data_IF_141445130642
#
_entry.id   IF_141445130642
#
_cell.length_a   1.000
_cell.length_b   1.000
_cell.length_c   1.000
_cell.angle_alpha   90.00
_cell.angle_beta   90.00
_cell.angle_gamma   90.00
#
_symmetry.space_group_name_H-M   'P 1'
#
loop_
_entity.id
_entity.type
_entity.pdbx_description
1 polymer ?
2 water ?
#
# COMPACT_ATOMS: atom_id res chain seq x y z
N UNK A 4 -16.51 16.21 -20.51
CA UNK A 4 -16.18 14.88 -20.02
C UNK A 4 -16.23 14.85 -18.48
N UNK A 5 -16.34 13.66 -17.90
CA UNK A 5 -16.81 13.49 -16.53
C UNK A 5 -15.67 13.23 -15.56
N UNK A 6 -15.76 13.81 -14.38
CA UNK A 6 -14.83 13.51 -13.30
C UNK A 6 -15.07 12.09 -12.78
N UNK A 7 -14.01 11.48 -12.24
CA UNK A 7 -14.12 10.13 -11.70
C UNK A 7 -13.27 10.00 -10.45
N UNK A 8 -13.67 9.07 -9.60
CA UNK A 8 -12.88 8.72 -8.44
C UNK A 8 -13.42 9.32 -7.17
N UNK A 9 -12.56 9.35 -6.16
CA UNK A 9 -12.91 9.91 -4.87
C UNK A 9 -13.08 11.43 -4.97
N UNK A 10 -13.69 12.00 -3.93
CA UNK A 10 -13.83 13.45 -3.85
C UNK A 10 -12.48 14.14 -3.91
N UNK A 11 -11.48 13.55 -3.27
CA UNK A 11 -10.15 14.13 -3.31
C UNK A 11 -9.60 14.07 -4.73
N UNK A 12 -9.76 12.91 -5.39
CA UNK A 12 -9.33 12.79 -6.78
C UNK A 12 -10.06 13.76 -7.69
N UNK A 13 -11.37 13.92 -7.48
CA UNK A 13 -12.12 14.88 -8.29
C UNK A 13 -11.66 16.31 -8.03
N UNK A 14 -11.36 16.66 -6.77
CA UNK A 14 -10.88 18.01 -6.50
C UNK A 14 -9.53 18.24 -7.17
N UNK A 15 -8.66 17.21 -7.17
CA UNK A 15 -7.37 17.35 -7.83
C UNK A 15 -7.54 17.54 -9.33
N UNK A 16 -8.41 16.72 -9.95
CA UNK A 16 -8.71 16.91 -11.37
C UNK A 16 -9.17 18.34 -11.65
N UNK A 17 -10.07 18.86 -10.81
CA UNK A 17 -10.54 20.23 -11.00
C UNK A 17 -9.40 21.23 -10.85
N UNK A 18 -8.52 21.01 -9.87
CA UNK A 18 -7.36 21.89 -9.72
C UNK A 18 -6.52 21.91 -11.00
N UNK A 19 -6.25 20.74 -11.58
CA UNK A 19 -5.39 20.67 -12.74
C UNK A 19 -6.02 21.34 -13.94
N UNK A 20 -7.35 21.22 -14.09
CA UNK A 20 -8.08 21.86 -15.18
C UNK A 20 -8.05 23.38 -15.04
N UNK A 21 -8.16 23.86 -13.79
CA UNK A 21 -8.11 25.30 -13.56
C UNK A 21 -6.71 25.87 -13.72
N UNK A 22 -5.68 25.04 -13.53
CA UNK A 22 -4.30 25.52 -13.61
C UNK A 22 -3.93 25.67 -15.08
N UNK A 23 -4.02 26.88 -15.62
CA UNK A 23 -3.79 27.08 -17.04
C UNK A 23 -2.85 28.24 -17.31
N UNK A 24 -1.93 28.50 -16.39
CA UNK A 24 -0.97 29.58 -16.58
C UNK A 24 0.42 29.05 -16.32
N UNK A 25 1.40 29.81 -16.80
CA UNK A 25 2.80 29.42 -16.74
C UNK A 25 3.30 29.31 -15.30
N UNK A 26 2.65 30.00 -14.35
CA UNK A 26 3.10 29.95 -12.95
C UNK A 26 2.41 28.88 -12.12
N UNK A 27 1.55 28.06 -12.71
CA UNK A 27 0.84 27.02 -11.94
C UNK A 27 0.05 27.59 -10.77
N UNK A 28 -0.65 28.71 -10.98
CA UNK A 28 -1.42 29.38 -9.93
C UNK A 28 -2.89 29.07 -10.12
N UNK A 29 -3.58 28.67 -9.05
CA UNK A 29 -5.02 28.44 -9.11
C UNK A 29 -5.69 29.34 -8.08
N UNK A 30 -6.84 29.89 -8.46
CA UNK A 30 -7.64 30.77 -7.61
C UNK A 30 -8.54 29.93 -6.70
N UNK A 31 -8.35 30.07 -5.39
CA UNK A 31 -9.07 29.21 -4.45
C UNK A 31 -10.58 29.35 -4.59
N UNK A 32 -11.08 30.57 -4.79
CA UNK A 32 -12.52 30.76 -4.99
C UNK A 32 -13.00 30.05 -6.24
N UNK A 33 -12.20 30.06 -7.30
CA UNK A 33 -12.55 29.34 -8.53
C UNK A 33 -12.58 27.84 -8.27
N UNK A 34 -11.66 27.35 -7.47
CA UNK A 34 -11.66 25.92 -7.13
C UNK A 34 -12.91 25.55 -6.34
N UNK A 35 -13.28 26.37 -5.35
CA UNK A 35 -14.49 26.10 -4.59
C UNK A 35 -15.71 26.12 -5.48
N UNK A 36 -15.74 27.06 -6.43
CA UNK A 36 -16.88 27.15 -7.32
C UNK A 36 -16.98 25.88 -8.15
N UNK A 37 -15.85 25.40 -8.67
CA UNK A 37 -15.89 24.18 -9.48
C UNK A 37 -16.36 23.00 -8.65
N UNK A 38 -15.88 22.89 -7.41
CA UNK A 38 -16.29 21.80 -6.52
C UNK A 38 -17.78 21.86 -6.26
N UNK A 39 -18.32 23.05 -6.00
CA UNK A 39 -19.75 23.22 -5.83
C UNK A 39 -20.53 22.83 -7.08
N UNK A 40 -20.02 23.22 -8.27
CA UNK A 40 -20.71 22.86 -9.51
C UNK A 40 -20.72 21.36 -9.74
N UNK A 41 -19.71 20.65 -9.25
CA UNK A 41 -19.62 19.20 -9.43
C UNK A 41 -20.16 18.44 -8.21
N UNK A 42 -20.84 19.13 -7.31
CA UNK A 42 -21.55 18.54 -6.17
C UNK A 42 -20.62 17.79 -5.22
N UNK A 43 -19.39 18.26 -5.08
CA UNK A 43 -18.50 17.73 -4.06
C UNK A 43 -18.92 18.27 -2.68
N UNK A 44 -18.94 17.41 -1.66
CA UNK A 44 -19.45 17.86 -0.35
C UNK A 44 -18.57 18.92 0.29
N UNK A 45 -19.22 19.95 0.84
CA UNK A 45 -18.49 21.11 1.33
C UNK A 45 -17.60 20.75 2.52
N UNK A 46 -18.07 19.85 3.39
CA UNK A 46 -17.29 19.53 4.57
C UNK A 46 -15.90 19.01 4.20
N UNK A 47 -15.84 18.09 3.24
CA UNK A 47 -14.55 17.53 2.82
C UNK A 47 -13.68 18.56 2.09
N UNK A 48 -14.28 19.32 1.17
CA UNK A 48 -13.52 20.34 0.45
C UNK A 48 -12.91 21.34 1.43
N UNK A 49 -13.68 21.76 2.43
CA UNK A 49 -13.17 22.74 3.38
C UNK A 49 -12.01 22.19 4.18
N UNK A 50 -12.08 20.90 4.54
CA UNK A 50 -10.98 20.29 5.28
C UNK A 50 -9.70 20.28 4.44
N UNK A 51 -9.80 19.91 3.17
CA UNK A 51 -8.61 19.96 2.34
C UNK A 51 -8.14 21.39 2.09
N UNK A 52 -9.07 22.31 1.84
CA UNK A 52 -8.65 23.68 1.50
C UNK A 52 -7.95 24.38 2.65
N UNK A 53 -8.16 23.92 3.89
CA UNK A 53 -7.46 24.51 5.02
C UNK A 53 -6.04 23.99 5.15
N UNK A 54 -5.71 22.91 4.44
CA UNK A 54 -4.35 22.40 4.47
C UNK A 54 -3.40 23.24 3.64
N UNK A 55 -3.90 24.20 2.88
CA UNK A 55 -3.07 25.03 2.01
C UNK A 55 -2.83 26.39 2.65
N UNK A 56 -1.61 26.90 2.45
CA UNK A 56 -1.22 28.22 2.94
C UNK A 56 -1.37 29.25 1.81
N UNK A 57 -2.63 29.56 1.48
CA UNK A 57 -2.90 30.54 0.44
C UNK A 57 -2.29 31.88 0.81
N UNK A 58 -1.73 32.58 -0.20
CA UNK A 58 -0.86 33.76 -0.06
C UNK A 58 -1.57 35.02 0.55
N UNK A 59 -2.83 34.90 0.98
CA UNK A 59 -3.75 35.97 1.38
C UNK A 59 -4.25 36.69 0.14
N UNK A 60 -3.72 36.38 -1.05
CA UNK A 60 -4.27 36.79 -2.33
C UNK A 60 -5.21 35.74 -2.88
N UNK A 61 -5.55 34.73 -2.08
CA UNK A 61 -6.48 33.70 -2.47
C UNK A 61 -5.98 32.77 -3.54
N UNK A 62 -4.67 32.66 -3.72
CA UNK A 62 -4.07 31.81 -4.76
C UNK A 62 -3.36 30.62 -4.14
N UNK A 63 -3.41 29.48 -4.82
CA UNK A 63 -2.68 28.27 -4.44
C UNK A 63 -1.82 27.84 -5.62
N UNK A 64 -0.53 27.59 -5.36
CA UNK A 64 0.32 27.07 -6.43
C UNK A 64 0.22 25.56 -6.50
N UNK A 65 0.53 24.99 -7.67
CA UNK A 65 0.52 23.54 -7.78
C UNK A 65 1.43 22.90 -6.72
N UNK A 66 2.61 23.49 -6.50
CA UNK A 66 3.54 22.94 -5.52
C UNK A 66 2.98 22.96 -4.11
N UNK A 67 2.34 24.07 -3.69
CA UNK A 67 1.75 24.11 -2.36
C UNK A 67 0.63 23.08 -2.24
N UNK A 68 -0.23 23.01 -3.23
CA UNK A 68 -1.31 22.04 -3.26
C UNK A 68 -0.76 20.63 -3.09
N UNK A 69 0.27 20.28 -3.86
CA UNK A 69 0.81 18.92 -3.83
C UNK A 69 1.45 18.58 -2.50
N UNK A 70 2.21 19.53 -1.95
CA UNK A 70 2.83 19.32 -0.64
C UNK A 70 1.78 19.12 0.45
N UNK A 71 0.72 19.91 0.44
CA UNK A 71 -0.28 19.75 1.48
C UNK A 71 -1.02 18.44 1.35
N UNK A 72 -1.20 17.95 0.12
CA UNK A 72 -2.01 16.77 -0.14
C UNK A 72 -1.20 15.49 -0.25
N UNK A 73 0.11 15.55 -0.06
CA UNK A 73 0.94 14.38 -0.28
C UNK A 73 0.94 13.87 -1.71
N UNK A 74 1.06 14.77 -2.68
CA UNK A 74 1.18 14.40 -4.08
C UNK A 74 2.56 14.81 -4.59
N UNK A 75 3.06 14.11 -5.61
CA UNK A 75 4.34 14.48 -6.21
C UNK A 75 4.10 15.50 -7.32
N UNK A 76 4.70 16.68 -7.18
CA UNK A 76 4.42 17.78 -8.11
C UNK A 76 4.72 17.38 -9.55
N UNK A 77 5.85 16.71 -9.79
CA UNK A 77 6.20 16.35 -11.17
C UNK A 77 5.18 15.39 -11.77
N UNK A 78 4.69 14.43 -10.96
CA UNK A 78 3.66 13.52 -11.42
C UNK A 78 2.39 14.28 -11.80
N UNK A 79 2.02 15.28 -11.00
CA UNK A 79 0.81 16.02 -11.30
C UNK A 79 0.95 16.86 -12.57
N UNK A 80 2.14 17.40 -12.82
CA UNK A 80 2.36 18.09 -14.09
C UNK A 80 2.06 17.17 -15.26
N UNK A 81 2.59 15.94 -15.19
CA UNK A 81 2.37 14.99 -16.29
C UNK A 81 0.92 14.54 -16.32
N UNK A 82 0.30 14.32 -15.15
CA UNK A 82 -1.11 13.96 -15.12
C UNK A 82 -1.96 15.00 -15.82
N UNK A 83 -1.70 16.29 -15.55
CA UNK A 83 -2.49 17.32 -16.21
C UNK A 83 -2.40 17.20 -17.73
N UNK A 84 -1.19 17.01 -18.25
CA UNK A 84 -0.97 16.90 -19.69
C UNK A 84 -1.74 15.71 -20.27
N UNK A 85 -1.65 14.56 -19.61
CA UNK A 85 -2.30 13.36 -20.12
C UNK A 85 -3.83 13.48 -20.09
N UNK A 86 -4.39 14.07 -19.03
CA UNK A 86 -5.83 14.25 -18.95
C UNK A 86 -6.34 15.25 -19.98
N UNK A 87 -5.59 16.34 -20.21
CA UNK A 87 -6.00 17.33 -21.20
C UNK A 87 -6.04 16.74 -22.59
N UNK A 88 -5.10 15.86 -22.90
CA UNK A 88 -5.07 15.20 -24.20
C UNK A 88 -6.39 14.49 -24.47
N UNK A 89 -6.85 13.74 -23.47
CA UNK A 89 -8.10 13.01 -23.57
C UNK A 89 -9.29 13.96 -23.69
N UNK A 90 -9.30 15.01 -22.87
CA UNK A 90 -10.36 16.03 -22.98
C UNK A 90 -10.40 16.62 -24.39
N UNK A 91 -9.26 16.69 -25.06
CA UNK A 91 -9.15 17.28 -26.38
C UNK A 91 -9.54 16.30 -27.49
N UNK A 92 -9.89 15.06 -27.15
CA UNK A 92 -10.25 14.08 -28.15
C UNK A 92 -9.07 13.36 -28.75
N UNK A 93 -7.94 13.30 -28.05
CA UNK A 93 -6.68 12.82 -28.61
C UNK A 93 -6.06 11.71 -27.76
N UNK A 94 -6.86 10.98 -26.99
CA UNK A 94 -6.34 9.87 -26.22
C UNK A 94 -6.03 8.65 -27.07
N UNK A 95 -5.20 7.76 -26.52
CA UNK A 95 -4.81 6.48 -27.12
C UNK A 95 -5.90 5.44 -26.88
N UNK A 96 -6.11 4.54 -27.84
CA UNK A 96 -6.93 3.36 -27.55
C UNK A 96 -6.24 2.44 -26.56
N UNK A 97 -7.04 1.80 -25.71
CA UNK A 97 -6.54 0.67 -24.93
C UNK A 97 -6.11 -0.46 -25.84
N UNK A 98 -5.08 -1.24 -25.51
CA UNK A 98 -4.67 -2.36 -26.35
C UNK A 98 -5.75 -3.44 -26.43
N UNK A 99 -5.58 -4.28 -27.45
CA UNK A 99 -6.50 -5.37 -27.73
C UNK A 99 -6.69 -6.26 -26.50
N UNK A 100 -7.93 -6.71 -26.28
CA UNK A 100 -8.32 -7.67 -25.26
C UNK A 100 -8.33 -7.11 -23.85
N UNK A 101 -7.96 -5.85 -23.65
CA UNK A 101 -7.99 -5.28 -22.30
C UNK A 101 -9.41 -4.82 -21.98
N UNK A 102 -9.97 -5.33 -20.88
CA UNK A 102 -11.23 -4.84 -20.33
C UNK A 102 -10.91 -4.15 -19.01
N UNK A 103 -11.14 -2.85 -18.95
CA UNK A 103 -10.94 -2.12 -17.71
C UNK A 103 -12.15 -2.32 -16.81
N UNK A 104 -11.90 -2.76 -15.58
CA UNK A 104 -12.97 -2.92 -14.60
C UNK A 104 -13.20 -1.63 -13.82
N UNK A 105 -12.13 -1.04 -13.31
CA UNK A 105 -12.22 0.18 -12.51
C UNK A 105 -10.85 0.84 -12.53
N UNK A 106 -10.84 2.17 -12.56
CA UNK A 106 -9.55 2.85 -12.55
C UNK A 106 -9.77 4.33 -12.32
N UNK A 107 -8.77 4.97 -11.74
CA UNK A 107 -8.65 6.42 -11.76
C UNK A 107 -7.35 6.85 -12.42
N UNK A 108 -6.66 5.92 -13.07
CA UNK A 108 -5.46 6.17 -13.84
C UNK A 108 -5.71 7.03 -15.09
N UNK A 109 -4.72 7.84 -15.46
CA UNK A 109 -4.82 8.52 -16.73
C UNK A 109 -4.77 7.52 -17.88
N UNK A 110 -5.35 7.92 -19.02
CA UNK A 110 -5.44 7.00 -20.14
C UNK A 110 -4.06 6.53 -20.60
N UNK A 111 -3.09 7.45 -20.70
CA UNK A 111 -1.79 7.03 -21.18
C UNK A 111 -1.14 6.01 -20.22
N UNK A 112 -1.32 6.20 -18.92
CA UNK A 112 -0.79 5.22 -17.97
C UNK A 112 -1.55 3.90 -18.05
N UNK A 113 -2.85 3.95 -18.28
CA UNK A 113 -3.62 2.70 -18.45
C UNK A 113 -3.10 1.91 -19.64
N UNK A 114 -2.83 2.60 -20.75
CA UNK A 114 -2.26 1.94 -21.93
C UNK A 114 -0.90 1.34 -21.60
N UNK A 115 -0.03 2.12 -20.95
CA UNK A 115 1.31 1.63 -20.64
C UNK A 115 1.27 0.41 -19.73
N UNK A 116 0.43 0.46 -18.67
CA UNK A 116 0.39 -0.64 -17.70
C UNK A 116 -0.17 -1.91 -18.34
N UNK A 117 -1.30 -1.81 -19.03
CA UNK A 117 -1.89 -3.02 -19.59
C UNK A 117 -1.03 -3.58 -20.72
N UNK A 118 -0.41 -2.70 -21.51
CA UNK A 118 0.58 -3.13 -22.49
C UNK A 118 1.73 -3.88 -21.83
N UNK A 119 2.27 -3.35 -20.74
CA UNK A 119 3.43 -4.00 -20.14
C UNK A 119 3.05 -5.37 -19.56
N UNK A 120 1.84 -5.51 -18.99
CA UNK A 120 1.42 -6.81 -18.51
C UNK A 120 1.36 -7.83 -19.65
N UNK A 121 0.77 -7.44 -20.78
CA UNK A 121 0.68 -8.37 -21.91
C UNK A 121 2.07 -8.77 -22.42
N UNK A 122 2.99 -7.80 -22.55
CA UNK A 122 4.35 -8.12 -22.98
C UNK A 122 5.07 -9.04 -22.02
N UNK A 123 5.00 -8.75 -20.71
CA UNK A 123 5.64 -9.65 -19.74
C UNK A 123 5.03 -11.04 -19.82
N UNK A 124 3.70 -11.11 -19.96
CA UNK A 124 3.05 -12.42 -20.07
C UNK A 124 3.45 -13.14 -21.35
N UNK A 125 3.56 -12.42 -22.46
CA UNK A 125 3.85 -13.07 -23.75
C UNK A 125 5.25 -13.67 -23.78
N UNK A 126 6.18 -13.11 -23.00
CA UNK A 126 7.53 -13.64 -22.98
C UNK A 126 7.72 -14.86 -22.08
N UNK A 127 6.68 -15.31 -21.36
CA UNK A 127 6.79 -16.50 -20.51
C UNK A 127 6.08 -17.74 -21.06
N UNK A 128 4.99 -17.57 -21.80
CA UNK A 128 4.13 -18.67 -22.15
C UNK A 128 2.82 -18.73 -21.38
N UNK A 129 2.65 -17.90 -20.35
CA UNK A 129 1.36 -17.74 -19.71
C UNK A 129 0.98 -18.79 -18.68
N UNK A 130 1.88 -19.73 -18.36
CA UNK A 130 1.63 -20.84 -17.46
C UNK A 130 1.65 -20.39 -16.00
N UNK A 131 0.94 -21.10 -15.11
CA UNK A 131 0.87 -20.64 -13.71
C UNK A 131 2.22 -20.63 -13.01
N UNK A 132 3.12 -21.55 -13.35
CA UNK A 132 4.45 -21.49 -12.76
C UNK A 132 5.20 -20.23 -13.18
N UNK A 133 4.81 -19.63 -14.30
CA UNK A 133 5.44 -18.42 -14.80
C UNK A 133 4.78 -17.13 -14.32
N UNK A 134 3.59 -17.19 -13.71
CA UNK A 134 2.90 -15.94 -13.41
C UNK A 134 3.53 -15.19 -12.24
N UNK A 135 4.18 -15.90 -11.31
CA UNK A 135 4.92 -15.20 -10.25
C UNK A 135 5.96 -14.27 -10.85
N UNK A 136 6.56 -14.70 -11.95
CA UNK A 136 7.58 -13.89 -12.57
C UNK A 136 6.95 -12.72 -13.33
N UNK A 137 5.77 -12.93 -13.91
CA UNK A 137 5.04 -11.85 -14.58
C UNK A 137 4.70 -10.75 -13.59
N UNK A 138 4.15 -11.13 -12.44
CA UNK A 138 3.73 -10.16 -11.43
C UNK A 138 4.93 -9.41 -10.88
N UNK A 139 6.03 -10.13 -10.62
CA UNK A 139 7.24 -9.47 -10.14
C UNK A 139 7.79 -8.47 -11.15
N UNK A 140 7.83 -8.85 -12.43
CA UNK A 140 8.30 -7.91 -13.45
C UNK A 140 7.43 -6.67 -13.51
N UNK A 141 6.11 -6.84 -13.45
CA UNK A 141 5.23 -5.67 -13.52
C UNK A 141 5.43 -4.75 -12.33
N UNK A 142 5.49 -5.32 -11.12
CA UNK A 142 5.68 -4.51 -9.93
C UNK A 142 6.98 -3.74 -9.98
N UNK A 143 8.07 -4.41 -10.40
CA UNK A 143 9.38 -3.76 -10.48
C UNK A 143 9.37 -2.64 -11.51
N UNK A 144 8.76 -2.88 -12.68
CA UNK A 144 8.61 -1.84 -13.69
C UNK A 144 7.90 -0.63 -13.11
N UNK A 145 6.77 -0.85 -12.42
CA UNK A 145 5.98 0.27 -11.91
C UNK A 145 6.73 1.02 -10.80
N UNK A 146 7.37 0.27 -9.89
CA UNK A 146 8.09 0.92 -8.80
C UNK A 146 9.14 1.89 -9.32
N UNK A 147 9.83 1.50 -10.40
CA UNK A 147 10.91 2.32 -10.91
C UNK A 147 10.38 3.47 -11.77
N UNK A 148 9.59 3.17 -12.79
CA UNK A 148 9.10 4.21 -13.72
C UNK A 148 8.04 5.10 -13.10
N UNK A 149 7.31 4.64 -12.08
CA UNK A 149 6.23 5.45 -11.54
C UNK A 149 6.24 5.49 -10.02
N UNK A 150 7.41 5.33 -9.42
CA UNK A 150 7.52 5.55 -7.97
C UNK A 150 7.06 4.39 -7.12
N UNK A 151 7.63 4.26 -5.93
CA UNK A 151 7.22 3.24 -4.98
C UNK A 151 5.98 3.73 -4.22
N UNK A 152 5.14 2.79 -3.80
CA UNK A 152 5.32 1.35 -3.93
C UNK A 152 4.05 0.74 -4.50
N UNK A 153 4.20 -0.22 -5.42
CA UNK A 153 3.07 -0.76 -6.14
C UNK A 153 2.66 -2.13 -5.60
N UNK A 154 1.37 -2.32 -5.46
CA UNK A 154 0.79 -3.61 -5.13
C UNK A 154 0.26 -4.22 -6.42
N UNK A 155 0.56 -5.50 -6.66
CA UNK A 155 0.31 -6.13 -7.95
C UNK A 155 -0.26 -7.53 -7.70
N UNK A 156 -1.42 -7.83 -8.29
CA UNK A 156 -2.08 -9.12 -8.12
C UNK A 156 -2.67 -9.58 -9.43
N UNK A 157 -2.56 -10.88 -9.69
CA UNK A 157 -3.20 -11.53 -10.82
C UNK A 157 -4.06 -12.64 -10.23
N UNK A 158 -5.31 -12.73 -10.67
CA UNK A 158 -6.20 -13.72 -10.10
C UNK A 158 -7.11 -14.30 -11.17
N UNK A 159 -7.46 -15.57 -10.97
CA UNK A 159 -8.46 -16.27 -11.75
C UNK A 159 -9.58 -16.60 -10.77
N UNK A 160 -10.75 -16.07 -11.01
CA UNK A 160 -11.85 -16.31 -10.09
C UNK A 160 -12.54 -15.03 -9.72
N UNK A 161 -13.05 -14.94 -8.49
CA UNK A 161 -13.79 -13.79 -8.04
C UNK A 161 -13.07 -13.15 -6.87
N UNK A 162 -13.38 -11.89 -6.58
CA UNK A 162 -12.69 -11.22 -5.48
C UNK A 162 -13.56 -10.13 -4.89
N UNK A 163 -13.27 -9.81 -3.62
CA UNK A 163 -13.88 -8.70 -2.91
C UNK A 163 -12.76 -7.97 -2.21
N UNK A 164 -12.72 -6.65 -2.33
CA UNK A 164 -11.54 -5.89 -1.90
C UNK A 164 -11.96 -4.58 -1.26
N UNK A 165 -11.44 -4.31 -0.08
CA UNK A 165 -11.39 -2.94 0.42
C UNK A 165 -9.93 -2.55 0.61
N UNK A 166 -9.54 -1.44 -0.01
CA UNK A 166 -8.13 -1.12 -0.14
C UNK A 166 -7.97 0.39 -0.13
N UNK A 167 -6.73 0.83 -0.10
CA UNK A 167 -6.46 2.26 -0.11
C UNK A 167 -5.27 2.51 -1.04
N UNK A 168 -5.39 3.55 -1.88
CA UNK A 168 -4.37 3.85 -2.87
C UNK A 168 -4.20 5.36 -2.97
N UNK A 169 -3.05 5.78 -3.50
CA UNK A 169 -2.84 7.20 -3.72
C UNK A 169 -3.68 7.71 -4.89
N UNK A 170 -3.97 9.01 -4.91
CA UNK A 170 -4.81 9.55 -5.99
C UNK A 170 -4.26 9.20 -7.37
N UNK A 171 -5.19 8.76 -8.23
CA UNK A 171 -4.99 8.36 -9.61
C UNK A 171 -4.22 7.04 -9.78
N UNK A 172 -3.71 6.44 -8.71
CA UNK A 172 -2.79 5.32 -8.82
C UNK A 172 -3.50 3.98 -8.56
N UNK A 173 -4.51 3.64 -9.37
CA UNK A 173 -5.14 2.33 -9.20
C UNK A 173 -5.81 1.93 -10.49
N UNK A 174 -5.74 0.64 -10.80
CA UNK A 174 -6.26 0.15 -12.07
C UNK A 174 -6.57 -1.33 -11.89
N UNK A 175 -7.76 -1.73 -12.32
CA UNK A 175 -8.17 -3.13 -12.27
C UNK A 175 -8.65 -3.49 -13.67
N UNK A 176 -8.15 -4.58 -14.24
CA UNK A 176 -8.52 -4.88 -15.61
C UNK A 176 -8.47 -6.37 -15.84
N UNK A 177 -9.07 -6.79 -16.95
CA UNK A 177 -9.12 -8.20 -17.31
C UNK A 177 -8.53 -8.38 -18.71
N UNK A 178 -7.73 -9.43 -18.88
CA UNK A 178 -7.24 -9.85 -20.19
C UNK A 178 -7.40 -11.36 -20.24
N UNK A 179 -8.32 -11.85 -21.08
CA UNK A 179 -8.57 -13.27 -21.15
C UNK A 179 -9.01 -13.84 -19.81
N UNK A 180 -8.38 -14.92 -19.37
CA UNK A 180 -8.74 -15.51 -18.08
C UNK A 180 -8.19 -14.78 -16.87
N UNK A 181 -7.42 -13.69 -17.06
CA UNK A 181 -6.65 -13.09 -15.98
C UNK A 181 -7.24 -11.72 -15.61
N UNK A 182 -7.50 -11.53 -14.32
CA UNK A 182 -7.87 -10.24 -13.75
C UNK A 182 -6.63 -9.71 -13.02
N UNK A 183 -6.30 -8.45 -13.27
CA UNK A 183 -5.03 -7.87 -12.82
C UNK A 183 -5.38 -6.65 -11.99
N UNK A 184 -4.85 -6.58 -10.76
CA UNK A 184 -5.10 -5.45 -9.86
C UNK A 184 -3.77 -4.78 -9.54
N UNK A 185 -3.69 -3.47 -9.76
CA UNK A 185 -2.46 -2.75 -9.45
C UNK A 185 -2.83 -1.41 -8.80
N UNK A 186 -2.09 -1.03 -7.77
CA UNK A 186 -2.31 0.28 -7.16
C UNK A 186 -1.07 0.65 -6.34
N UNK A 187 -0.91 1.94 -6.13
CA UNK A 187 0.27 2.43 -5.43
C UNK A 187 -0.12 2.99 -4.07
N UNK A 188 0.70 2.71 -3.06
CA UNK A 188 0.58 3.22 -1.71
C UNK A 188 1.87 3.94 -1.34
N UNK A 189 1.86 4.78 -0.31
CA UNK A 189 3.04 5.59 -0.03
C UNK A 189 4.25 4.74 0.35
N UNK A 190 5.41 5.22 -0.08
CA UNK A 190 6.69 4.85 0.51
C UNK A 190 7.10 3.42 0.17
N UNK B 4 17.85 -19.59 16.25
CA UNK B 4 17.44 -20.38 15.09
C UNK B 4 16.94 -19.40 14.00
N UNK B 5 16.13 -19.88 13.06
CA UNK B 5 15.92 -19.21 11.78
C UNK B 5 15.40 -17.78 11.93
N UNK B 6 15.71 -16.94 10.93
CA UNK B 6 15.20 -15.58 10.84
C UNK B 6 14.77 -15.30 9.41
N UNK B 7 13.60 -14.67 9.25
CA UNK B 7 12.86 -14.63 8.00
C UNK B 7 12.39 -13.21 7.70
N UNK B 8 12.13 -12.94 6.42
CA UNK B 8 11.49 -11.71 5.99
C UNK B 8 12.35 -10.90 5.04
N UNK B 9 11.93 -9.65 4.79
CA UNK B 9 12.71 -8.71 4.00
C UNK B 9 13.93 -8.27 4.80
N UNK B 10 14.81 -7.51 4.14
CA UNK B 10 16.03 -7.08 4.80
C UNK B 10 15.74 -6.13 5.96
N UNK B 11 14.79 -5.21 5.75
CA UNK B 11 14.43 -4.27 6.81
C UNK B 11 13.79 -5.01 7.98
N UNK B 12 12.90 -5.99 7.69
CA UNK B 12 12.30 -6.78 8.76
C UNK B 12 13.33 -7.58 9.53
N UNK B 13 14.34 -8.11 8.84
CA UNK B 13 15.36 -8.87 9.56
C UNK B 13 16.17 -7.96 10.47
N UNK B 14 16.53 -6.76 10.00
CA UNK B 14 17.22 -5.81 10.86
C UNK B 14 16.38 -5.48 12.09
N UNK B 15 15.07 -5.24 11.90
CA UNK B 15 14.18 -4.95 13.04
C UNK B 15 14.12 -6.12 14.00
N UNK B 16 13.98 -7.34 13.48
CA UNK B 16 13.98 -8.52 14.35
C UNK B 16 15.27 -8.58 15.16
N UNK B 17 16.42 -8.32 14.52
CA UNK B 17 17.70 -8.39 15.23
C UNK B 17 17.81 -7.29 16.28
N UNK B 18 17.38 -6.07 15.95
CA UNK B 18 17.31 -5.01 16.95
C UNK B 18 16.47 -5.45 18.15
N UNK B 19 15.32 -6.06 17.90
CA UNK B 19 14.46 -6.46 19.02
C UNK B 19 15.09 -7.57 19.84
N UNK B 20 15.81 -8.50 19.20
CA UNK B 20 16.54 -9.53 19.94
C UNK B 20 17.63 -8.94 20.84
N UNK B 21 18.35 -7.92 20.37
CA UNK B 21 19.39 -7.29 21.19
C UNK B 21 18.82 -6.38 22.28
N UNK B 22 17.63 -5.83 22.04
CA UNK B 22 17.02 -4.88 22.96
C UNK B 22 16.61 -5.56 24.26
N UNK B 23 16.79 -4.86 25.38
CA UNK B 23 16.38 -5.37 26.69
C UNK B 23 15.31 -4.46 27.27
N UNK B 24 14.27 -5.06 27.86
CA UNK B 24 13.14 -4.25 28.28
C UNK B 24 13.55 -3.20 29.32
N UNK B 25 14.62 -3.47 30.08
CA UNK B 25 14.99 -2.57 31.16
C UNK B 25 15.39 -1.19 30.66
N UNK B 26 16.08 -1.11 29.52
CA UNK B 26 16.53 0.18 29.02
C UNK B 26 16.19 0.48 27.56
N UNK B 27 15.83 -0.52 26.76
CA UNK B 27 15.42 -0.31 25.37
C UNK B 27 16.49 0.47 24.59
N UNK B 28 17.73 0.00 24.67
CA UNK B 28 18.85 0.66 24.02
C UNK B 28 19.77 -0.38 23.37
N UNK B 29 20.12 -0.17 22.10
CA UNK B 29 20.89 -1.17 21.34
C UNK B 29 22.14 -0.52 20.79
N UNK B 30 23.27 -1.21 20.94
CA UNK B 30 24.53 -0.72 20.40
C UNK B 30 24.52 -0.78 18.87
N UNK B 31 24.81 0.36 18.24
CA UNK B 31 24.90 0.45 16.79
C UNK B 31 25.81 -0.60 16.17
N UNK B 32 27.00 -0.77 16.74
CA UNK B 32 27.98 -1.69 16.17
C UNK B 32 27.52 -3.13 16.32
N UNK B 33 26.94 -3.46 17.46
CA UNK B 33 26.42 -4.80 17.66
C UNK B 33 25.30 -5.09 16.68
N UNK B 34 24.46 -4.08 16.39
CA UNK B 34 23.40 -4.26 15.39
C UNK B 34 24.00 -4.53 14.01
N UNK B 35 25.03 -3.76 13.64
CA UNK B 35 25.67 -3.96 12.34
C UNK B 35 26.31 -5.34 12.26
N UNK B 36 26.95 -5.79 13.34
CA UNK B 36 27.58 -7.10 13.33
C UNK B 36 26.54 -8.22 13.19
N UNK B 37 25.41 -8.09 13.88
CA UNK B 37 24.34 -9.08 13.74
C UNK B 37 23.77 -9.09 12.33
N UNK B 38 23.63 -7.92 11.72
CA UNK B 38 23.16 -7.86 10.34
C UNK B 38 24.17 -8.49 9.39
N UNK B 39 25.46 -8.26 9.63
CA UNK B 39 26.50 -8.92 8.82
C UNK B 39 26.42 -10.43 8.96
N UNK B 40 26.29 -10.94 10.20
CA UNK B 40 26.23 -12.38 10.40
C UNK B 40 24.93 -13.00 9.92
N UNK B 41 23.97 -12.20 9.46
CA UNK B 41 22.77 -12.72 8.81
C UNK B 41 22.72 -12.34 7.33
N UNK B 42 23.85 -11.90 6.78
CA UNK B 42 24.08 -11.76 5.34
C UNK B 42 23.31 -10.60 4.72
N UNK B 43 22.91 -9.63 5.51
CA UNK B 43 22.26 -8.47 4.95
C UNK B 43 23.27 -7.67 4.12
N UNK B 44 22.82 -6.99 3.07
CA UNK B 44 23.75 -6.18 2.26
C UNK B 44 24.44 -5.14 3.12
N UNK B 45 25.75 -5.00 2.91
CA UNK B 45 26.53 -4.05 3.70
C UNK B 45 26.06 -2.62 3.46
N UNK B 46 25.86 -2.24 2.20
CA UNK B 46 25.50 -0.86 1.89
C UNK B 46 24.19 -0.49 2.54
N UNK B 47 23.19 -1.38 2.45
CA UNK B 47 21.87 -1.10 3.00
C UNK B 47 21.95 -0.83 4.50
N UNK B 48 22.65 -1.71 5.24
CA UNK B 48 22.72 -1.58 6.70
C UNK B 48 23.41 -0.27 7.07
N UNK B 49 24.51 0.05 6.39
CA UNK B 49 25.20 1.30 6.68
C UNK B 49 24.30 2.50 6.40
N UNK B 50 23.44 2.39 5.39
CA UNK B 50 22.50 3.46 5.06
C UNK B 50 21.43 3.61 6.15
N UNK B 51 20.95 2.48 6.68
CA UNK B 51 20.00 2.55 7.79
C UNK B 51 20.66 3.12 9.03
N UNK B 52 21.90 2.70 9.32
CA UNK B 52 22.57 3.18 10.53
C UNK B 52 22.69 4.69 10.50
N UNK B 53 22.99 5.26 9.34
CA UNK B 53 23.09 6.71 9.21
C UNK B 53 21.76 7.41 9.46
N UNK B 54 20.63 6.70 9.38
CA UNK B 54 19.32 7.30 9.68
C UNK B 54 19.06 7.43 11.17
N UNK B 55 19.74 6.65 12.01
CA UNK B 55 19.47 6.62 13.43
C UNK B 55 20.37 7.62 14.16
N UNK B 56 19.79 8.40 15.05
CA UNK B 56 20.54 9.35 15.87
C UNK B 56 20.98 8.64 17.14
N UNK B 57 22.20 8.11 17.14
CA UNK B 57 22.77 7.44 18.30
C UNK B 57 23.21 8.45 19.36
N UNK B 58 23.28 7.99 20.62
CA UNK B 58 23.85 8.84 21.67
C UNK B 58 25.38 8.83 21.53
N UNK B 59 26.07 9.45 22.49
CA UNK B 59 27.52 9.59 22.39
C UNK B 59 28.21 8.24 22.49
N UNK B 60 27.55 7.25 23.11
CA UNK B 60 28.10 5.91 23.25
C UNK B 60 27.75 5.01 22.06
N UNK B 61 27.09 5.54 21.04
CA UNK B 61 26.73 4.74 19.90
C UNK B 61 25.52 3.85 20.10
N UNK B 62 24.68 4.15 21.10
CA UNK B 62 23.48 3.36 21.35
C UNK B 62 22.26 4.03 20.72
N UNK B 63 21.39 3.19 20.13
CA UNK B 63 20.12 3.60 19.54
C UNK B 63 19.00 3.21 20.52
N UNK B 64 18.18 4.17 20.97
CA UNK B 64 17.00 3.79 21.74
C UNK B 64 15.93 3.17 20.82
N UNK B 65 15.06 2.34 21.41
CA UNK B 65 14.00 1.77 20.60
C UNK B 65 13.12 2.86 19.99
N UNK B 66 12.84 3.91 20.75
CA UNK B 66 12.05 5.04 20.23
C UNK B 66 12.69 5.67 19.00
N UNK B 67 14.00 5.94 19.08
CA UNK B 67 14.69 6.56 17.94
C UNK B 67 14.69 5.63 16.74
N UNK B 68 14.86 4.33 16.98
CA UNK B 68 14.85 3.34 15.93
C UNK B 68 13.50 3.33 15.23
N UNK B 69 12.40 3.26 16.01
CA UNK B 69 11.07 3.25 15.40
C UNK B 69 10.75 4.56 14.71
N UNK B 70 11.12 5.69 15.33
CA UNK B 70 10.87 6.99 14.72
C UNK B 70 11.54 7.09 13.35
N UNK B 71 12.80 6.65 13.26
CA UNK B 71 13.53 6.81 12.01
C UNK B 71 12.94 5.93 10.91
N UNK B 72 12.34 4.80 11.27
CA UNK B 72 11.84 3.81 10.32
C UNK B 72 10.32 3.85 10.11
N UNK B 73 9.62 4.82 10.71
CA UNK B 73 8.18 4.85 10.62
C UNK B 73 7.45 3.72 11.32
N UNK B 74 7.95 3.28 12.48
CA UNK B 74 7.32 2.23 13.26
C UNK B 74 6.70 2.83 14.52
N UNK B 75 5.79 2.08 15.12
CA UNK B 75 5.14 2.52 16.36
C UNK B 75 5.83 1.80 17.51
N UNK B 76 6.45 2.57 18.41
CA UNK B 76 7.25 1.93 19.45
C UNK B 76 6.40 1.03 20.34
N UNK B 77 5.19 1.48 20.71
CA UNK B 77 4.32 0.64 21.52
C UNK B 77 4.04 -0.69 20.81
N UNK B 78 3.78 -0.62 19.50
CA UNK B 78 3.56 -1.83 18.72
C UNK B 78 4.82 -2.70 18.68
N UNK B 79 6.01 -2.09 18.53
CA UNK B 79 7.21 -2.94 18.49
C UNK B 79 7.52 -3.58 19.84
N UNK B 80 7.19 -2.91 20.95
CA UNK B 80 7.29 -3.57 22.26
C UNK B 80 6.44 -4.83 22.31
N UNK B 81 5.21 -4.75 21.81
CA UNK B 81 4.33 -5.93 21.80
C UNK B 81 4.86 -7.01 20.86
N UNK B 82 5.31 -6.61 19.66
CA UNK B 82 5.90 -7.57 18.72
C UNK B 82 7.08 -8.29 19.36
N UNK B 83 7.96 -7.55 19.99
CA UNK B 83 9.11 -8.15 20.67
C UNK B 83 8.67 -9.26 21.61
N UNK B 84 7.69 -8.99 22.47
CA UNK B 84 7.27 -10.00 23.43
C UNK B 84 6.51 -11.13 22.75
N UNK B 85 5.69 -10.82 21.74
CA UNK B 85 4.95 -11.90 21.07
C UNK B 85 5.89 -12.82 20.30
N UNK B 86 7.04 -12.33 19.82
CA UNK B 86 8.00 -13.20 19.14
C UNK B 86 8.80 -14.01 20.14
N UNK B 87 9.22 -13.37 21.24
CA UNK B 87 9.92 -14.08 22.32
C UNK B 87 9.07 -15.22 22.83
N UNK B 88 7.75 -15.01 22.92
CA UNK B 88 6.84 -16.02 23.43
C UNK B 88 6.99 -17.35 22.68
N UNK B 89 6.95 -17.29 21.35
CA UNK B 89 7.03 -18.51 20.55
C UNK B 89 8.43 -19.13 20.65
N UNK B 90 9.48 -18.30 20.64
CA UNK B 90 10.83 -18.82 20.82
C UNK B 90 11.02 -19.51 22.17
N UNK B 91 10.28 -19.08 23.19
CA UNK B 91 10.37 -19.69 24.51
C UNK B 91 9.56 -20.97 24.66
N UNK B 92 8.90 -21.43 23.60
CA UNK B 92 8.11 -22.64 23.66
C UNK B 92 6.63 -22.47 23.93
N UNK B 93 6.11 -21.24 23.99
CA UNK B 93 4.70 -21.03 24.34
C UNK B 93 3.81 -20.78 23.13
N UNK B 94 4.10 -21.43 21.99
CA UNK B 94 3.25 -21.28 20.83
C UNK B 94 1.85 -21.85 21.03
N UNK B 95 0.90 -21.28 20.26
CA UNK B 95 -0.52 -21.51 20.16
C UNK B 95 -0.85 -22.12 18.80
N UNK B 96 -1.87 -22.98 18.70
CA UNK B 96 -2.40 -23.37 17.39
C UNK B 96 -3.10 -22.23 16.70
N UNK B 97 -3.24 -22.38 15.39
CA UNK B 97 -4.07 -21.50 14.59
C UNK B 97 -5.52 -21.97 14.83
N UNK B 98 -6.52 -21.11 14.63
CA UNK B 98 -7.90 -21.58 14.79
C UNK B 98 -8.25 -22.67 13.78
N UNK B 99 -9.27 -23.45 14.11
CA UNK B 99 -9.63 -24.61 13.30
C UNK B 99 -9.94 -24.20 11.86
N UNK B 100 -9.49 -25.03 10.91
CA UNK B 100 -9.69 -24.86 9.46
C UNK B 100 -8.89 -23.71 8.87
N UNK B 101 -8.05 -23.04 9.63
CA UNK B 101 -7.21 -21.98 9.08
C UNK B 101 -5.95 -22.60 8.50
N UNK B 102 -5.69 -22.32 7.22
CA UNK B 102 -4.42 -22.68 6.59
C UNK B 102 -3.68 -21.38 6.27
N UNK B 103 -2.51 -21.19 6.85
CA UNK B 103 -1.71 -20.00 6.58
C UNK B 103 -0.91 -20.25 5.31
N UNK B 104 -1.01 -19.33 4.36
CA UNK B 104 -0.23 -19.41 3.12
C UNK B 104 1.13 -18.75 3.28
N UNK B 105 1.13 -17.52 3.81
CA UNK B 105 2.36 -16.78 4.08
C UNK B 105 2.03 -15.77 5.17
N UNK B 106 3.06 -15.35 5.90
CA UNK B 106 2.83 -14.29 6.86
C UNK B 106 4.16 -13.72 7.33
N UNK B 107 4.11 -12.46 7.77
CA UNK B 107 5.19 -11.84 8.53
C UNK B 107 4.74 -11.45 9.92
N UNK B 108 3.49 -11.75 10.29
CA UNK B 108 2.89 -11.37 11.56
C UNK B 108 3.44 -12.22 12.71
N UNK B 109 3.40 -11.64 13.90
CA UNK B 109 3.58 -12.46 15.09
C UNK B 109 2.44 -13.47 15.20
N UNK B 110 2.72 -14.60 15.85
CA UNK B 110 1.73 -15.67 15.96
C UNK B 110 0.44 -15.18 16.64
N UNK B 111 0.55 -14.46 17.75
CA UNK B 111 -0.64 -13.90 18.40
C UNK B 111 -1.49 -13.10 17.42
N UNK B 112 -0.85 -12.22 16.63
CA UNK B 112 -1.63 -11.42 15.68
C UNK B 112 -2.26 -12.29 14.59
N UNK B 113 -1.57 -13.35 14.15
CA UNK B 113 -2.17 -14.27 13.20
C UNK B 113 -3.44 -14.89 13.78
N UNK B 114 -3.41 -15.30 15.05
CA UNK B 114 -4.62 -15.85 15.68
C UNK B 114 -5.72 -14.80 15.71
N UNK B 115 -5.36 -13.58 16.10
CA UNK B 115 -6.32 -12.49 16.22
C UNK B 115 -7.02 -12.23 14.89
N UNK B 116 -6.26 -12.15 13.81
CA UNK B 116 -6.84 -11.79 12.52
C UNK B 116 -7.70 -12.92 11.99
N UNK B 117 -7.20 -14.15 12.06
CA UNK B 117 -7.95 -15.25 11.47
C UNK B 117 -9.21 -15.54 12.28
N UNK B 118 -9.15 -15.38 13.61
CA UNK B 118 -10.34 -15.59 14.42
C UNK B 118 -11.41 -14.52 14.16
N UNK B 119 -10.99 -13.28 13.90
CA UNK B 119 -11.97 -12.25 13.58
C UNK B 119 -12.62 -12.49 12.22
N UNK B 120 -11.84 -12.96 11.24
CA UNK B 120 -12.45 -13.28 9.94
C UNK B 120 -13.47 -14.40 10.08
N UNK B 121 -13.12 -15.45 10.82
CA UNK B 121 -14.06 -16.55 11.03
C UNK B 121 -15.32 -16.05 11.75
N UNK B 122 -15.15 -15.20 12.76
CA UNK B 122 -16.29 -14.65 13.49
C UNK B 122 -17.18 -13.82 12.59
N UNK B 123 -16.60 -12.98 11.73
CA UNK B 123 -17.41 -12.14 10.85
C UNK B 123 -18.13 -12.99 9.82
N UNK B 124 -17.43 -13.98 9.26
CA UNK B 124 -18.04 -14.89 8.31
C UNK B 124 -19.21 -15.66 8.92
N UNK B 125 -19.07 -16.10 10.18
CA UNK B 125 -20.09 -16.90 10.82
C UNK B 125 -21.40 -16.14 10.99
N UNK B 126 -21.32 -14.81 11.06
CA UNK B 126 -22.49 -13.98 11.27
C UNK B 126 -23.24 -13.66 9.98
N UNK B 127 -22.62 -13.83 8.81
CA UNK B 127 -23.23 -13.45 7.54
C UNK B 127 -23.68 -14.62 6.68
N UNK B 128 -23.21 -15.84 6.95
CA UNK B 128 -23.59 -16.98 6.14
C UNK B 128 -22.68 -17.26 4.95
N UNK B 129 -21.74 -16.37 4.64
CA UNK B 129 -20.71 -16.71 3.68
C UNK B 129 -21.12 -16.77 2.23
N UNK B 130 -22.23 -16.14 1.87
CA UNK B 130 -22.59 -16.05 0.46
C UNK B 130 -21.78 -14.95 -0.20
N UNK B 131 -21.62 -14.98 -1.53
CA UNK B 131 -20.81 -13.93 -2.17
C UNK B 131 -21.33 -12.53 -1.89
N UNK B 132 -22.65 -12.32 -1.82
CA UNK B 132 -23.14 -10.99 -1.49
C UNK B 132 -22.76 -10.58 -0.07
N UNK B 133 -22.59 -11.54 0.84
CA UNK B 133 -22.19 -11.16 2.19
C UNK B 133 -20.69 -10.92 2.32
N UNK B 134 -19.91 -11.26 1.29
CA UNK B 134 -18.47 -11.19 1.45
C UNK B 134 -17.97 -9.75 1.47
N UNK B 135 -18.64 -8.82 0.78
CA UNK B 135 -18.25 -7.41 0.89
C UNK B 135 -18.36 -6.92 2.33
N UNK B 136 -19.43 -7.30 3.02
CA UNK B 136 -19.58 -6.92 4.42
C UNK B 136 -18.48 -7.53 5.28
N UNK B 137 -18.17 -8.81 5.08
CA UNK B 137 -17.10 -9.44 5.85
C UNK B 137 -15.78 -8.72 5.65
N UNK B 138 -15.46 -8.37 4.40
CA UNK B 138 -14.21 -7.68 4.08
C UNK B 138 -14.16 -6.31 4.74
N UNK B 139 -15.27 -5.58 4.69
CA UNK B 139 -15.32 -4.26 5.32
C UNK B 139 -15.18 -4.36 6.84
N UNK B 140 -15.82 -5.37 7.46
CA UNK B 140 -15.70 -5.56 8.91
C UNK B 140 -14.28 -5.92 9.31
N UNK B 141 -13.64 -6.81 8.55
CA UNK B 141 -12.26 -7.17 8.83
C UNK B 141 -11.30 -5.98 8.66
N UNK B 142 -11.53 -5.18 7.62
CA UNK B 142 -10.69 -4.01 7.42
C UNK B 142 -10.90 -3.01 8.55
N UNK B 143 -12.14 -2.83 8.99
CA UNK B 143 -12.44 -1.91 10.09
C UNK B 143 -11.78 -2.36 11.38
N UNK B 144 -11.89 -3.65 11.70
CA UNK B 144 -11.18 -4.20 12.85
C UNK B 144 -9.69 -3.92 12.76
N UNK B 145 -9.07 -4.22 11.62
CA UNK B 145 -7.61 -4.02 11.49
C UNK B 145 -7.22 -2.55 11.57
N UNK B 146 -7.97 -1.68 10.89
CA UNK B 146 -7.64 -0.25 10.89
C UNK B 146 -7.70 0.32 12.31
N UNK B 147 -8.71 -0.07 13.09
CA UNK B 147 -8.85 0.50 14.43
C UNK B 147 -7.89 -0.15 15.42
N UNK B 148 -7.96 -1.47 15.56
CA UNK B 148 -7.20 -2.16 16.59
C UNK B 148 -5.70 -2.16 16.29
N UNK B 149 -5.31 -2.18 14.99
CA UNK B 149 -3.90 -2.32 14.62
C UNK B 149 -3.41 -1.20 13.71
N UNK B 150 -4.04 -0.02 13.77
CA UNK B 150 -3.55 1.15 13.05
C UNK B 150 -3.88 1.09 11.56
N UNK B 151 -3.93 2.27 10.95
CA UNK B 151 -4.20 2.37 9.50
C UNK B 151 -2.89 2.28 8.69
N UNK B 152 -3.01 1.91 7.41
CA UNK B 152 -4.25 1.52 6.71
C UNK B 152 -4.06 0.14 6.09
N UNK B 153 -5.11 -0.69 6.15
CA UNK B 153 -4.98 -2.10 5.79
C UNK B 153 -5.56 -2.35 4.40
N UNK B 154 -4.83 -3.09 3.58
CA UNK B 154 -5.35 -3.63 2.34
C UNK B 154 -5.96 -4.98 2.65
N UNK B 155 -7.21 -5.20 2.21
CA UNK B 155 -7.97 -6.37 2.62
C UNK B 155 -8.61 -6.98 1.39
N UNK B 156 -8.33 -8.27 1.13
CA UNK B 156 -8.91 -8.96 -0.01
C UNK B 156 -9.39 -10.35 0.40
N UNK B 157 -10.51 -10.76 -0.18
CA UNK B 157 -10.92 -12.15 -0.19
C UNK B 157 -11.09 -12.56 -1.65
N UNK B 158 -10.65 -13.78 -1.99
CA UNK B 158 -10.78 -14.24 -3.36
C UNK B 158 -10.99 -15.74 -3.37
N UNK B 159 -11.51 -16.24 -4.50
CA UNK B 159 -11.63 -17.66 -4.80
C UNK B 159 -10.82 -17.96 -6.05
N UNK B 160 -10.40 -19.21 -6.19
CA UNK B 160 -9.58 -19.56 -7.33
C UNK B 160 -8.09 -19.36 -7.09
N UNK B 161 -7.33 -19.12 -8.16
CA UNK B 161 -5.88 -19.00 -8.10
C UNK B 161 -5.44 -17.55 -8.12
N UNK B 162 -4.29 -17.27 -7.51
CA UNK B 162 -3.77 -15.91 -7.51
C UNK B 162 -2.25 -15.92 -7.43
N UNK B 163 -1.66 -14.82 -7.88
CA UNK B 163 -0.24 -14.55 -7.78
C UNK B 163 -0.10 -13.10 -7.35
N UNK B 164 0.83 -12.82 -6.44
CA UNK B 164 0.91 -11.47 -5.90
C UNK B 164 2.34 -11.07 -5.58
N UNK B 165 2.68 -9.84 -5.96
CA UNK B 165 3.90 -9.17 -5.51
C UNK B 165 3.44 -7.87 -4.88
N UNK B 166 3.83 -7.65 -3.63
CA UNK B 166 3.24 -6.56 -2.85
C UNK B 166 4.28 -6.03 -1.88
N UNK B 167 3.97 -4.88 -1.28
CA UNK B 167 4.85 -4.24 -0.30
C UNK B 167 4.01 -3.82 0.89
N UNK B 168 4.56 -4.00 2.09
CA UNK B 168 3.82 -3.79 3.31
C UNK B 168 4.76 -3.28 4.38
N UNK B 169 4.19 -2.75 5.46
CA UNK B 169 4.99 -2.32 6.60
C UNK B 169 5.52 -3.55 7.33
N UNK B 170 6.67 -3.43 8.01
CA UNK B 170 7.30 -4.62 8.62
C UNK B 170 6.36 -5.35 9.57
N UNK B 171 6.30 -6.68 9.39
CA UNK B 171 5.51 -7.63 10.18
C UNK B 171 4.01 -7.51 9.95
N UNK B 172 3.56 -6.65 9.04
CA UNK B 172 2.12 -6.46 8.88
C UNK B 172 1.57 -7.12 7.62
N UNK B 173 1.66 -8.44 7.51
CA UNK B 173 1.08 -9.09 6.34
C UNK B 173 0.71 -10.53 6.69
N UNK B 174 -0.37 -11.01 6.06
CA UNK B 174 -0.88 -12.34 6.32
C UNK B 174 -1.73 -12.77 5.14
N UNK B 175 -1.43 -13.97 4.62
CA UNK B 175 -2.25 -14.62 3.60
C UNK B 175 -2.70 -15.95 4.16
N UNK B 176 -4.00 -16.24 4.10
CA UNK B 176 -4.50 -17.51 4.63
C UNK B 176 -5.73 -17.96 3.85
N UNK B 177 -6.13 -19.22 4.12
CA UNK B 177 -7.27 -19.88 3.49
C UNK B 177 -8.15 -20.54 4.53
N UNK B 178 -9.46 -20.35 4.40
CA UNK B 178 -10.47 -21.08 5.19
C UNK B 178 -11.48 -21.61 4.19
N UNK B 179 -11.52 -22.94 4.01
CA UNK B 179 -12.38 -23.52 3.02
C UNK B 179 -12.03 -23.03 1.62
N UNK B 180 -13.01 -22.50 0.89
CA UNK B 180 -12.75 -21.98 -0.45
C UNK B 180 -12.31 -20.53 -0.50
N UNK B 181 -12.18 -19.86 0.65
CA UNK B 181 -11.88 -18.44 0.68
C UNK B 181 -10.42 -18.20 1.01
N UNK B 182 -9.75 -17.43 0.15
CA UNK B 182 -8.39 -16.98 0.39
C UNK B 182 -8.50 -15.54 0.86
N UNK B 183 -7.77 -15.22 1.92
CA UNK B 183 -7.86 -13.91 2.56
C UNK B 183 -6.45 -13.33 2.59
N UNK B 184 -6.29 -12.10 2.08
CA UNK B 184 -5.00 -11.43 2.04
C UNK B 184 -5.12 -10.09 2.75
N UNK B 185 -4.30 -9.85 3.77
CA UNK B 185 -4.35 -8.58 4.48
C UNK B 185 -2.93 -8.06 4.72
N UNK B 186 -2.76 -6.75 4.55
CA UNK B 186 -1.47 -6.17 4.88
C UNK B 186 -1.66 -4.67 5.11
N UNK B 187 -0.73 -4.09 5.87
CA UNK B 187 -0.80 -2.67 6.23
C UNK B 187 0.24 -1.86 5.46
N UNK B 188 -0.16 -0.66 5.05
CA UNK B 188 0.68 0.32 4.37
C UNK B 188 0.52 1.65 5.10
N UNK B 189 1.45 2.60 4.91
CA UNK B 189 1.33 3.88 5.62
C UNK B 189 0.09 4.67 5.22
N UNK B 190 -0.36 5.49 6.17
CA UNK B 190 -1.40 6.54 6.01
C UNK B 190 -2.80 6.00 6.26
#
# INVERSE_FOLDING_TARGET
MGEVALEGSNLEKMIQLFLQLDRNRDDIVDENELRQACAEHKLPEEEVSRWLDMFDADENGKITLEEFCRALGLRTAEMRVEKMEREEVRAGRGRPMPEDVEVIASTMSQEKKVEVTEKFKEFLAKTGGKPEDMNLVVKQLKDYLDERHGRVWQTLVLTGSYWMKFSHEPFMSLQFKVGPNIVLVWRTPSN
MGEVALEGSNLEKMIQLFLQLDRNRDDIVDENELRQACAEHKLPEEEVSRWLDMFDADENGKITLEEFCRALGLRTAEMRVEKMEREEVRAGRGRPMPEDVEVIASTMSQEKKVEVTEKFKEFLAKTGGKPEDMNLVVKQLKDYLDERHGRVWQTLVLTGSYWMKFSHEPFMSLQFKVGPNIVLVWRTPSN
#
